data_IF_642196588477
#
_entry.id   IF_642196588477
#
_cell.length_a   1.000
_cell.length_b   1.000
_cell.length_c   1.000
_cell.angle_alpha   90.00
_cell.angle_beta   90.00
_cell.angle_gamma   90.00
#
_symmetry.space_group_name_H-M   'P 1'
#
loop_
_entity.id
_entity.type
_entity.pdbx_description
1 polymer ?
#
# COMPACT_ATOMS: atom_id res chain seq x y z
N UNK A 1 9.76 -6.29 6.24
CA UNK A 1 9.43 -5.21 6.17
C UNK A 1 10.39 -4.54 6.92
N UNK A 2 10.37 -2.84 6.00
CA UNK A 2 11.15 -1.79 6.61
C UNK A 2 10.98 -1.08 7.65
N UNK A 3 9.56 -0.55 7.66
CA UNK A 3 8.82 0.32 8.34
C UNK A 3 7.68 0.46 8.44
N UNK A 4 6.99 1.09 9.85
CA UNK A 4 5.62 1.67 9.20
C UNK A 4 5.68 3.16 9.59
N UNK A 5 4.97 3.62 8.59
CA UNK A 5 4.55 5.54 9.08
C UNK A 5 3.20 5.25 9.52
N UNK A 6 2.79 6.33 10.87
CA UNK A 6 1.43 5.95 11.36
C UNK A 6 0.78 7.55 11.14
N UNK A 7 -0.20 7.76 10.16
CA UNK A 7 -0.53 9.11 9.73
C UNK A 7 -1.46 9.40 11.01
N UNK A 8 -1.62 9.04 11.95
CA UNK A 8 -2.72 9.44 13.33
C UNK A 8 -1.83 10.14 13.87
N UNK A 9 -0.81 9.50 13.99
CA UNK A 9 0.70 10.20 14.73
C UNK A 9 1.67 10.99 14.76
N UNK A 10 2.07 12.30 15.39
CA UNK A 10 3.39 12.77 14.82
C UNK A 10 2.63 14.38 13.91
N UNK A 11 3.84 14.29 13.48
CA UNK A 11 3.54 15.68 12.64
C UNK A 11 4.23 15.30 11.47
N UNK A 12 3.32 15.28 9.83
CA UNK A 12 3.91 15.17 9.02
C UNK A 12 4.03 16.24 7.98
N UNK A 13 4.52 16.30 7.19
CA UNK A 13 4.65 17.77 5.96
C UNK A 13 4.42 17.23 4.67
N UNK A 14 4.12 17.87 3.83
CA UNK A 14 4.07 17.93 2.23
C UNK A 14 5.26 18.33 1.30
N UNK A 15 4.70 18.32 0.48
CA UNK A 15 6.42 18.54 -0.47
C UNK A 15 6.42 20.07 -0.33
N UNK A 16 5.54 20.93 0.33
CA UNK A 16 5.67 22.31 0.44
C UNK A 16 6.06 22.81 1.88
N UNK A 17 6.03 21.87 2.65
CA UNK A 17 6.60 21.70 4.14
C UNK A 17 5.51 22.03 4.66
N UNK A 18 3.96 21.97 4.08
CA UNK A 18 3.14 22.14 5.20
C UNK A 18 2.53 20.56 6.16
N UNK A 19 2.17 21.31 7.08
CA UNK A 19 1.77 19.82 7.66
C UNK A 19 0.18 19.82 7.30
N UNK A 20 0.07 17.85 7.37
CA UNK A 20 -1.16 17.45 6.65
C UNK A 20 -1.88 17.69 8.02
N UNK A 21 -2.95 17.18 7.36
CA UNK A 21 -3.84 16.81 8.83
C UNK A 21 -3.61 15.01 9.47
N UNK A 22 -4.00 15.03 10.40
CA UNK A 22 -3.68 13.46 11.06
C UNK A 22 -4.72 12.25 10.63
N UNK A 23 -4.77 11.69 9.89
CA UNK A 23 -5.43 10.42 9.23
C UNK A 23 -5.54 8.89 9.95
N UNK A 24 -6.49 8.42 10.11
CA UNK A 24 -6.37 7.02 10.38
C UNK A 24 -5.73 6.62 9.24
N UNK A 25 -4.57 6.33 8.84
CA UNK A 25 -4.02 6.01 8.00
C UNK A 25 -2.56 5.05 7.92
N UNK A 26 -2.24 3.96 7.91
CA UNK A 26 -0.99 3.24 7.98
C UNK A 26 -0.09 3.12 6.54
N UNK A 27 1.28 3.22 6.75
CA UNK A 27 1.69 3.08 5.53
C UNK A 27 3.03 1.82 5.74
N UNK A 28 3.12 0.38 5.52
CA UNK A 28 3.97 -0.27 5.54
C UNK A 28 4.75 -0.24 4.14
N UNK A 29 5.99 -0.17 4.80
CA UNK A 29 7.54 -0.20 3.40
C UNK A 29 7.79 -1.48 3.76
N UNK A 30 7.72 -2.22 2.57
CA UNK A 30 8.59 -3.59 2.77
C UNK A 30 9.65 -4.00 1.82
N UNK A 31 10.41 -2.88 1.69
CA UNK A 31 11.37 -2.69 0.80
C UNK A 31 11.10 -2.47 -0.61
N UNK A 32 12.66 -2.54 -1.36
CA UNK A 32 12.95 -2.63 -2.73
C UNK A 32 11.50 -1.71 -3.50
N UNK A 33 10.92 -0.68 -3.22
CA UNK A 33 9.98 0.33 -3.14
C UNK A 33 8.53 -0.51 -3.46
N UNK A 34 8.36 -1.47 -2.59
CA UNK A 34 6.91 -2.35 -2.21
C UNK A 34 6.51 -1.67 -1.27
N UNK A 35 5.43 -0.79 -0.83
CA UNK A 35 4.79 -0.18 -0.15
C UNK A 35 2.94 -1.06 0.02
N UNK A 36 2.37 -0.69 1.28
CA UNK A 36 1.16 -0.88 1.47
C UNK A 36 0.70 0.11 2.09
N UNK A 37 -0.51 0.96 2.16
CA UNK A 37 -0.91 1.87 2.82
C UNK A 37 -2.87 1.24 3.01
N UNK A 38 -2.96 1.64 4.43
CA UNK A 38 -4.29 1.07 5.10
C UNK A 38 -5.04 2.26 5.54
N UNK A 39 -5.79 2.73 5.56
CA UNK A 39 -7.11 3.56 6.00
C UNK A 39 -8.65 3.17 6.32
N UNK A 40 -9.16 3.77 7.49
CA UNK A 40 -10.77 3.44 7.75
C UNK A 40 -10.94 4.75 6.53
N UNK A 41 -12.24 4.58 5.83
CA UNK A 41 -13.01 5.18 4.94
C UNK A 41 -13.96 6.68 5.61
N UNK A 42 -14.09 6.28 6.94
CA UNK A 42 -14.26 7.66 8.01
C UNK A 42 -15.73 7.39 8.02
N UNK A 43 -16.72 7.38 7.21
CA UNK A 43 -18.08 7.50 7.21
C UNK A 43 -18.83 6.42 7.03
N UNK A 44 -17.99 5.04 6.97
CA UNK A 44 -18.82 3.78 6.11
C UNK A 44 -18.03 2.87 7.13
N UNK A 45 -18.76 1.25 7.49
CA UNK A 45 -17.57 0.30 7.73
C UNK A 45 -17.13 -0.11 6.60
N UNK A 46 -15.55 0.44 6.20
CA UNK A 46 -14.99 0.31 5.08
C UNK A 46 -13.76 0.31 5.46
N UNK A 47 -12.88 -0.22 4.60
CA UNK A 47 -11.21 -0.58 4.58
C UNK A 47 -10.86 -0.18 3.03
N UNK A 48 -9.52 0.75 2.80
CA UNK A 48 -9.30 1.55 1.81
C UNK A 48 -7.73 0.39 1.83
N UNK A 49 -7.28 -0.65 0.98
CA UNK A 49 -6.22 -0.85 0.87
C UNK A 49 -5.42 -0.33 -0.58
N UNK A 50 -4.06 0.22 -0.53
CA UNK A 50 -3.69 1.00 -1.43
C UNK A 50 -2.33 -0.45 -1.29
N UNK A 51 -1.89 -0.92 -2.79
CA UNK A 51 -0.40 -1.67 -3.00
C UNK A 51 0.12 -0.81 -4.26
N UNK A 52 1.75 -0.54 -3.75
CA UNK A 52 2.36 -0.19 -4.61
C UNK A 52 3.38 -0.58 -4.49
N UNK A 53 3.92 -1.09 -6.12
CA UNK A 53 5.03 -1.55 -5.89
C UNK A 53 6.17 -1.03 -7.09
N UNK A 54 7.44 -1.05 -6.99
CA UNK A 54 8.52 -0.84 -7.98
C UNK A 54 9.49 -2.10 -8.19
N UNK A 55 9.66 -1.72 -9.36
CA UNK A 55 11.15 -2.72 -10.16
C UNK A 55 11.84 -2.27 -10.69
N UNK A 56 12.96 -2.03 -10.03
CA UNK A 56 14.44 -1.73 -11.16
C UNK A 56 14.65 -2.08 -12.58
N UNK A 57 14.93 -1.57 -13.35
CA UNK A 57 14.93 -2.20 -14.81
C UNK A 57 16.20 -1.88 -15.57
N UNK A 58 17.32 -2.54 -15.52
CA UNK A 58 18.77 -2.34 -16.68
C UNK A 58 18.28 -2.25 -17.33
N UNK A 59 19.43 -1.11 -18.42
CA UNK A 59 19.52 -1.21 -19.18
C UNK A 59 19.32 -2.45 -20.25
N UNK A 60 18.61 -2.69 -21.65
CA UNK A 60 18.36 -3.92 -22.04
C UNK A 60 17.63 -4.67 -21.65
N UNK A 61 16.76 -4.44 -19.99
CA UNK A 61 15.66 -5.29 -20.15
C UNK A 61 14.97 -5.02 -20.40
N UNK A 62 13.90 -6.08 -20.69
CA UNK A 62 12.47 -6.11 -21.13
C UNK A 62 11.27 -5.06 -20.08
N UNK A 63 10.99 -3.72 -19.82
CA UNK A 63 10.72 -2.91 -19.56
C UNK A 63 8.81 -3.65 -19.81
N UNK A 64 8.63 -4.07 -20.70
CA UNK A 64 7.27 -4.27 -20.99
C UNK A 64 6.89 -5.37 -19.99
N UNK A 65 7.54 -6.67 -20.20
CA UNK A 65 7.52 -7.24 -19.50
C UNK A 65 7.52 -7.04 -17.86
N UNK A 66 8.37 -6.66 -17.41
CA UNK A 66 9.05 -5.81 -16.03
C UNK A 66 7.72 -5.80 -15.32
N UNK A 67 6.98 -4.71 -16.15
CA UNK A 67 5.89 -4.06 -16.12
C UNK A 67 4.25 -4.93 -15.77
N UNK A 68 4.11 -5.66 -16.74
CA UNK A 68 3.16 -7.09 -16.55
C UNK A 68 3.43 -8.08 -15.23
N UNK A 69 4.79 -8.12 -15.33
CA UNK A 69 4.81 -9.12 -13.92
C UNK A 69 4.28 -8.46 -12.47
N UNK A 70 5.05 -6.79 -12.56
CA UNK A 70 4.74 -6.43 -11.43
C UNK A 70 2.89 -6.25 -11.13
N UNK A 71 2.27 -5.95 -12.26
CA UNK A 71 0.97 -5.59 -12.17
C UNK A 71 0.50 -7.14 -11.81
N UNK A 72 0.77 -8.18 -12.39
CA UNK A 72 -0.03 -9.53 -12.03
C UNK A 72 0.51 -10.30 -10.35
N UNK A 73 1.54 -9.50 -9.69
CA UNK A 73 2.56 -9.82 -8.46
C UNK A 73 0.86 -9.11 -7.47
N UNK A 74 1.07 -7.91 -7.97
CA UNK A 74 0.07 -6.77 -7.55
C UNK A 74 -1.24 -6.99 -7.51
N UNK A 75 -1.77 -7.81 -8.44
CA UNK A 75 -2.89 -8.46 -8.32
C UNK A 75 -3.07 -9.80 -7.26
N UNK A 76 -2.51 -10.73 -7.98
CA UNK A 76 -2.50 -11.51 -6.98
C UNK A 76 -2.49 -11.65 -5.29
N UNK A 77 -1.82 -10.49 -5.02
CA UNK A 77 -1.50 -9.76 -3.75
C UNK A 77 -2.66 -9.16 -3.16
N UNK A 78 -3.61 -8.36 -4.40
CA UNK A 78 -5.20 -7.82 -3.88
C UNK A 78 -6.50 -8.82 -3.68
N UNK A 79 -6.56 -10.07 -4.61
CA UNK A 79 -6.82 -11.31 -4.53
C UNK A 79 -7.20 -11.93 -3.05
N UNK A 80 -5.28 -12.40 -2.70
CA UNK A 80 -5.53 -12.73 -1.64
C UNK A 80 -5.99 -11.81 -0.23
N UNK A 81 -5.19 -11.04 -0.55
CA UNK A 81 -6.20 -10.02 0.64
C UNK A 81 -7.56 -9.53 0.89
N UNK A 82 -8.64 -9.44 -0.56
CA UNK A 82 -9.32 -9.61 -0.27
C UNK A 82 -10.33 -10.72 0.27
N UNK A 83 -9.38 -11.98 -0.46
CA UNK A 83 -10.30 -13.71 0.73
C UNK A 83 -9.51 -13.39 1.88
N UNK A 84 -8.77 -13.21 2.64
CA UNK A 84 -8.44 -13.03 3.78
C UNK A 84 -8.99 -12.07 4.35
N UNK A 85 -9.45 -10.60 3.98
CA UNK A 85 -10.62 -9.82 4.96
C UNK A 85 -11.68 -10.25 4.73
N UNK A 86 -12.25 -10.99 3.74
CA UNK A 86 -13.87 -11.67 4.01
C UNK A 86 -13.51 -12.55 4.95
N UNK A 87 -12.74 -13.59 4.86
CA UNK A 87 -12.46 -14.66 6.75
C UNK A 87 -12.51 -14.12 7.48
N UNK A 88 -11.75 -12.70 8.21
CA UNK A 88 -11.80 -12.17 9.16
C UNK A 88 -13.34 -11.56 9.34
N UNK A 89 -14.10 -10.71 8.42
CA UNK A 89 -15.28 -10.57 8.32
C UNK A 89 -16.59 -11.20 8.62
N UNK A 90 -16.41 -12.58 8.11
CA UNK A 90 -17.05 -13.63 8.60
C UNK A 90 -16.72 -13.94 10.47
N UNK A 91 -15.94 -13.78 11.40
CA UNK A 91 -14.93 -14.49 12.25
C UNK A 91 -14.52 -15.60 11.93
N UNK A 92 -13.80 -15.83 11.26
CA UNK A 92 -13.01 -17.40 10.62
C UNK A 92 -11.33 -16.66 10.70
#
# INVERSE_FOLDING_TARGET
MLGVTDFEEGSHRDVDGKEISKERMLIFDLGEGFRVAVRASGTEPKMKFYFFGKKKVGVGEDLVRAKKDLANLLGELWTWTQSDAQKRAQGN
#
